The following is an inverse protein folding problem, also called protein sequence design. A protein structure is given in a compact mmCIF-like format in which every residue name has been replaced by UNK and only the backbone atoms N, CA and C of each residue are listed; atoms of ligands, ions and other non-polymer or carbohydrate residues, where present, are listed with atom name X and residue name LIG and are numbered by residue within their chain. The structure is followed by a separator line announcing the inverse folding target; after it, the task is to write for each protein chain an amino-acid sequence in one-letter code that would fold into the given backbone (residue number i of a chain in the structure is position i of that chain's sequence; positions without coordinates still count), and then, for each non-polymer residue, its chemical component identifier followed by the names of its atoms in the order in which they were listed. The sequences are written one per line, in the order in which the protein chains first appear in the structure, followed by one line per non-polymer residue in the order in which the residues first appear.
data_IF_476707494053
#
_entry.id   IF_476707494053
#
_cell.length_a   1.000
_cell.length_b   1.000
_cell.length_c   1.000
_cell.angle_alpha   90.00
_cell.angle_beta   90.00
_cell.angle_gamma   90.00
#
_symmetry.space_group_name_H-M   'P 1'
#
loop_
_entity.id
_entity.type
_entity.pdbx_description
1 polymer ?
#
# COMPACT_ATOMS: atom_id res chain seq x y z
N UNK A 1 21.03 -28.42 -18.07
CA UNK A 1 19.55 -27.97 -17.95
C UNK A 1 19.99 -27.34 -16.68
N UNK A 2 20.08 -25.88 -16.40
CA UNK A 2 20.44 -24.96 -15.48
C UNK A 2 18.86 -25.21 -14.54
N UNK A 3 19.36 -25.03 -13.20
CA UNK A 3 17.94 -24.98 -12.45
C UNK A 3 18.09 -23.94 -11.50
N UNK A 4 16.86 -23.07 -12.03
CA UNK A 4 16.67 -21.75 -11.62
C UNK A 4 15.92 -21.66 -10.33
N UNK A 5 15.78 -21.66 -9.10
CA UNK A 5 15.43 -21.46 -7.93
C UNK A 5 14.89 -20.35 -7.68
N UNK A 6 13.07 -20.15 -7.52
CA UNK A 6 12.27 -19.02 -7.14
C UNK A 6 11.92 -19.42 -5.73
N UNK A 7 12.13 -18.63 -5.19
CA UNK A 7 11.73 -18.65 -3.55
C UNK A 7 10.60 -17.50 -3.62
N UNK A 8 9.61 -17.69 -2.48
CA UNK A 8 9.22 -16.44 -2.13
C UNK A 8 9.50 -15.60 -0.33
N UNK A 9 9.56 -14.66 -0.57
CA UNK A 9 9.87 -13.85 0.93
C UNK A 9 8.77 -13.58 1.71
N UNK A 10 8.16 -14.54 2.32
CA UNK A 10 6.82 -14.57 3.01
C UNK A 10 7.03 -13.01 3.99
N UNK A 11 5.88 -11.96 4.02
CA UNK A 11 5.98 -11.21 4.55
C UNK A 11 6.87 -10.12 3.84
N UNK A 12 7.62 -9.89 3.05
CA UNK A 12 7.96 -8.54 2.44
C UNK A 12 9.39 -8.17 3.01
N UNK A 13 10.13 -7.81 2.17
CA UNK A 13 11.73 -6.73 2.33
C UNK A 13 10.95 -5.95 3.68
N UNK A 14 11.45 -6.02 5.35
CA UNK A 14 11.16 -4.99 6.04
C UNK A 14 12.80 -4.10 5.48
N UNK A 15 12.41 -3.42 4.15
CA UNK A 15 13.10 -1.90 3.99
C UNK A 15 13.03 -1.01 5.10
N UNK A 16 13.78 -0.69 5.84
CA UNK A 16 13.82 0.18 7.17
C UNK A 16 12.87 1.48 6.55
N UNK A 17 11.73 1.08 7.24
CA UNK A 17 10.69 2.00 6.89
C UNK A 17 11.00 4.13 6.57
N UNK A 18 10.00 4.43 6.34
CA UNK A 18 10.12 5.49 6.00
C UNK A 18 11.24 6.61 6.60
N UNK A 19 12.28 7.47 6.21
CA UNK A 19 13.07 8.00 6.81
C UNK A 19 11.80 9.36 7.04
N UNK A 20 12.40 10.18 8.63
CA UNK A 20 11.91 11.42 8.99
C UNK A 20 11.42 12.06 7.45
N UNK A 21 12.54 12.39 6.77
CA UNK A 21 12.64 13.37 5.68
C UNK A 21 11.11 12.87 4.77
N UNK A 22 10.82 11.72 4.52
CA UNK A 22 9.55 11.09 3.63
C UNK A 22 8.71 11.69 4.13
N UNK A 23 8.69 11.21 6.18
CA UNK A 23 7.39 11.65 7.00
C UNK A 23 7.05 12.25 6.84
N UNK A 24 8.09 13.47 6.53
CA UNK A 24 7.73 15.02 6.92
C UNK A 24 7.21 15.58 5.57
N UNK A 25 7.89 15.26 4.42
CA UNK A 25 7.04 15.60 3.34
C UNK A 25 5.56 15.30 2.66
N UNK A 26 5.43 14.02 3.30
CA UNK A 26 4.32 13.47 2.86
C UNK A 26 3.07 14.39 4.48
N UNK A 27 3.50 14.95 5.13
CA UNK A 27 2.49 15.63 6.20
C UNK A 27 2.40 16.89 5.61
N UNK A 28 3.43 17.68 5.53
CA UNK A 28 3.17 19.08 4.25
C UNK A 28 2.24 18.74 3.43
N UNK A 29 2.46 17.62 2.59
CA UNK A 29 1.39 17.39 1.39
C UNK A 29 0.33 17.50 1.52
N UNK A 30 0.00 16.22 2.31
CA UNK A 30 -1.22 16.65 3.11
C UNK A 30 -2.14 17.45 3.68
N UNK A 31 -1.24 18.42 4.41
CA UNK A 31 -2.00 20.12 5.15
C UNK A 31 -1.99 20.64 3.81
N UNK A 32 -0.94 20.80 2.88
CA UNK A 32 -1.33 21.56 1.50
C UNK A 32 -2.80 20.66 0.39
N UNK A 33 -2.81 20.01 0.57
CA UNK A 33 -4.28 19.08 0.03
C UNK A 33 -5.54 19.44 0.46
N UNK A 34 -5.23 19.07 1.69
CA UNK A 34 -6.48 19.43 2.75
C UNK A 34 -6.87 20.79 3.08
N UNK A 35 -5.80 21.72 3.04
CA UNK A 35 -6.34 23.12 3.35
C UNK A 35 -6.89 23.72 1.70
N UNK A 36 -6.59 23.12 0.54
CA UNK A 36 -7.04 23.70 -0.69
C UNK A 36 -8.31 23.44 -0.41
N UNK A 37 -9.41 21.88 0.19
CA UNK A 37 -10.25 21.84 0.21
C UNK A 37 -11.57 22.55 1.02
N UNK A 38 -10.87 23.42 1.57
CA UNK A 38 -12.01 24.29 2.92
C UNK A 38 -12.53 25.09 1.98
N UNK A 39 -12.95 24.98 0.58
CA UNK A 39 -13.52 26.27 0.00
C UNK A 39 -14.74 25.21 -0.59
N UNK A 40 -14.71 23.43 -0.64
CA UNK A 40 -15.31 22.45 -1.92
C UNK A 40 -16.42 22.28 -0.67
N UNK A 41 -18.06 22.45 -0.68
CA UNK A 41 -19.12 21.95 -0.62
C UNK A 41 -18.95 20.45 -0.87
N UNK A 42 -18.58 19.89 -0.06
CA UNK A 42 -18.63 18.27 0.20
C UNK A 42 -20.01 17.44 -0.21
N UNK A 43 -20.68 16.91 -1.02
CA UNK A 43 -21.38 16.42 -0.72
C UNK A 43 -21.86 15.29 0.08
N UNK A 44 -22.73 15.01 0.77
CA UNK A 44 -22.56 13.92 1.92
C UNK A 44 -21.75 12.32 1.53
N UNK A 45 -20.83 12.19 2.56
CA UNK A 45 -19.81 11.31 2.03
C UNK A 45 -20.91 10.02 2.02
N UNK A 46 -20.62 9.20 0.53
CA UNK A 46 -21.61 8.11 0.32
C UNK A 46 -21.32 7.04 1.29
N UNK A 47 -22.18 5.83 2.28
CA UNK A 47 -22.07 5.04 2.78
C UNK A 47 -21.14 3.95 2.29
N UNK A 48 -20.05 3.60 2.67
CA UNK A 48 -19.16 2.49 2.41
C UNK A 48 -19.23 1.51 3.01
N UNK A 49 -19.64 0.26 2.52
CA UNK A 49 -20.12 -0.78 3.68
C UNK A 49 -19.46 -1.72 2.35
N UNK A 50 -18.62 -2.71 3.74
CA UNK A 50 -18.09 -4.16 2.70
C UNK A 50 -18.68 -5.38 3.45
N UNK A 51 -18.87 -6.21 2.11
CA UNK A 51 -19.55 -7.51 2.73
C UNK A 51 -18.29 -8.26 2.16
N UNK A 52 -18.94 -9.45 3.14
CA UNK A 52 -18.11 -10.86 2.95
C UNK A 52 -17.35 -11.24 1.57
N UNK A 53 -17.88 -10.83 0.67
CA UNK A 53 -17.76 -11.26 -0.85
C UNK A 53 -16.56 -10.03 -1.52
N UNK A 54 -16.72 -9.34 -0.97
CA UNK A 54 -15.39 -8.43 -1.04
C UNK A 54 -14.15 -8.20 -0.71
N UNK A 55 -14.08 -10.09 0.46
CA UNK A 55 -12.66 -10.72 0.39
C UNK A 55 -12.60 -11.69 0.08
N UNK A 56 -13.09 -12.06 -1.24
CA UNK A 56 -12.63 -13.10 -2.38
C UNK A 56 -11.91 -12.78 -3.19
N UNK A 57 -10.95 -13.82 -3.33
CA UNK A 57 -9.59 -13.38 -4.02
C UNK A 57 -8.38 -12.79 -3.15
N UNK A 58 -8.58 -12.47 -2.40
CA UNK A 58 -7.68 -11.73 -0.94
C UNK A 58 -6.90 -12.96 -0.57
N UNK A 59 -5.56 -13.46 -1.39
CA UNK A 59 -4.78 -14.85 -0.71
C UNK A 59 -3.57 -13.56 -0.05
N UNK A 60 -3.74 -14.72 1.04
CA UNK A 60 -2.19 -14.65 1.77
C UNK A 60 -0.97 -14.39 0.83
N UNK A 61 -0.22 -13.51 0.80
CA UNK A 61 1.16 -13.49 0.63
C UNK A 61 1.21 -13.45 -1.06
N UNK A 62 -0.04 -13.19 -1.85
CA UNK A 62 0.04 -12.80 -3.32
C UNK A 62 0.86 -11.69 -3.45
N UNK A 63 1.19 -10.53 -2.83
CA UNK A 63 2.18 -9.21 -3.06
C UNK A 63 3.30 -9.40 -2.44
N UNK A 64 3.64 -10.80 -2.28
CA UNK A 64 5.39 -11.49 -1.27
C UNK A 64 6.15 -11.64 -2.77
N UNK A 65 7.08 -10.56 -2.42
CA UNK A 65 8.35 -10.51 -3.69
C UNK A 65 9.11 -12.03 -3.62
N UNK A 66 9.71 -12.50 -4.75
CA UNK A 66 9.84 -13.36 -5.72
C UNK A 66 11.21 -13.26 -5.72
N UNK A 67 12.08 -14.18 -5.53
CA UNK A 67 13.48 -13.98 -5.61
C UNK A 67 13.95 -15.36 -6.23
N UNK A 68 14.53 -14.83 -7.59
CA UNK A 68 15.54 -15.50 -8.20
C UNK A 68 16.68 -15.74 -8.40
N UNK A 69 17.33 -17.07 -8.05
CA UNK A 69 18.85 -17.36 -7.53
C UNK A 69 19.15 -18.02 -9.06
N UNK A 70 19.99 -17.21 -9.56
CA UNK A 70 21.03 -17.78 -10.77
C UNK A 70 22.52 -18.15 -11.22
#
# INVERSE_FOLDING_TARGET
QKRIAVNTIAGGFAGGGESRATRKRYLRKIIHETNLVEHVSFSSTPEISFSASDGDGVYPHDDDPLVIQV
#
